data_IF_037281694318
#
_entry.id   IF_037281694318
#
_cell.length_a   1.000
_cell.length_b   1.000
_cell.length_c   1.000
_cell.angle_alpha   90.00
_cell.angle_beta   90.00
_cell.angle_gamma   90.00
#
_symmetry.space_group_name_H-M   'P 1'
#
loop_
_entity.id
_entity.type
_entity.pdbx_description
1 polymer ?
#
# COMPACT_ATOMS: atom_id res chain seq x y z
N UNK A 1 3.81 -3.55 9.00
CA UNK A 1 3.83 -3.78 7.69
C UNK A 1 4.90 -3.61 6.81
N UNK A 2 5.26 -4.66 6.29
CA UNK A 2 6.29 -4.43 4.93
C UNK A 2 6.26 -3.82 3.51
N UNK A 3 7.06 -2.73 3.82
CA UNK A 3 7.15 -1.89 2.56
C UNK A 3 7.73 -3.21 1.00
N UNK A 4 7.06 -2.62 0.34
CA UNK A 4 7.56 -3.75 -1.03
C UNK A 4 7.86 -2.53 -2.34
N UNK A 5 8.22 -2.91 -3.36
CA UNK A 5 8.36 -1.90 -4.24
C UNK A 5 8.33 -2.73 -5.43
N UNK A 6 6.94 -2.37 -6.80
CA UNK A 6 6.99 -2.91 -7.96
C UNK A 6 7.87 -2.09 -9.03
N UNK A 7 8.62 -2.58 -9.49
CA UNK A 7 9.08 -2.13 -10.38
C UNK A 7 8.77 -1.76 -11.93
N UNK A 8 8.60 -0.94 -12.51
CA UNK A 8 8.09 -0.76 -13.69
C UNK A 8 8.80 0.07 -14.81
N UNK A 9 8.81 0.23 -16.35
CA UNK A 9 9.66 0.71 -17.13
C UNK A 9 9.33 2.28 -16.97
N UNK A 10 8.62 2.82 -15.99
CA UNK A 10 7.59 3.99 -16.11
C UNK A 10 8.10 4.47 -14.75
N UNK A 11 8.38 4.39 -13.78
CA UNK A 11 9.40 4.50 -12.52
C UNK A 11 8.46 3.18 -11.37
N UNK A 12 8.55 2.90 -10.04
CA UNK A 12 8.39 2.18 -8.88
C UNK A 12 7.02 2.28 -8.13
N UNK A 13 6.44 1.57 -7.82
CA UNK A 13 5.22 1.83 -7.14
C UNK A 13 5.55 0.71 -5.67
N UNK A 14 5.16 2.00 -4.84
CA UNK A 14 5.81 1.45 -3.28
C UNK A 14 3.99 1.11 -2.42
N UNK A 15 4.26 -0.21 -1.99
CA UNK A 15 3.09 -0.55 -1.35
C UNK A 15 3.54 -1.17 0.25
N UNK A 16 2.29 -1.25 0.76
CA UNK A 16 2.82 -1.92 1.88
C UNK A 16 1.52 -3.17 2.09
N UNK A 17 1.97 -4.40 2.94
CA UNK A 17 1.28 -5.55 3.46
C UNK A 17 1.88 -5.96 4.60
N UNK A 18 0.55 -6.19 5.25
CA UNK A 18 1.11 -6.97 6.64
C UNK A 18 2.27 -8.14 6.79
N UNK A 19 2.56 -8.04 7.86
CA UNK A 19 2.96 -9.37 8.25
C UNK A 19 2.47 -10.79 7.91
N UNK A 20 2.96 -11.95 7.25
CA UNK A 20 2.51 -13.16 7.31
C UNK A 20 0.88 -13.18 6.86
N UNK A 21 0.98 -12.72 5.25
CA UNK A 21 0.03 -12.94 4.54
C UNK A 21 -0.69 -14.36 4.62
N UNK A 22 -2.18 -14.04 4.68
CA UNK A 22 -3.02 -15.67 5.15
C UNK A 22 -3.85 -15.64 3.90
N UNK A 23 -3.81 -16.74 2.98
CA UNK A 23 -4.92 -16.54 1.41
C UNK A 23 -5.72 -16.94 1.75
N UNK A 24 -6.06 -17.61 3.08
CA UNK A 24 -7.34 -18.14 3.49
C UNK A 24 -7.98 -16.50 4.06
N UNK A 25 -7.74 -15.56 4.11
CA UNK A 25 -8.72 -14.85 4.59
C UNK A 25 -8.37 -13.35 3.58
N UNK A 26 -9.53 -12.80 3.42
CA UNK A 26 -9.73 -11.76 2.77
C UNK A 26 -8.77 -10.47 3.07
N UNK A 27 -8.57 -9.79 2.05
CA UNK A 27 -7.77 -8.54 1.46
C UNK A 27 -8.60 -7.21 1.50
N UNK A 28 -8.17 -6.65 2.61
CA UNK A 28 -8.90 -5.14 2.53
C UNK A 28 -8.00 -4.66 2.03
N UNK A 29 -7.99 -3.31 0.86
CA UNK A 29 -7.06 -2.52 0.18
C UNK A 29 -7.48 -1.33 0.69
N UNK A 30 -6.64 -0.47 0.96
CA UNK A 30 -6.77 1.23 1.11
C UNK A 30 -5.96 1.93 0.17
N UNK A 31 -6.84 2.50 -0.61
CA UNK A 31 -6.29 3.16 -2.03
C UNK A 31 -6.73 5.36 -1.43
N UNK A 32 -5.36 6.02 -0.70
CA UNK A 32 -5.50 6.98 -0.64
C UNK A 32 -6.01 8.14 -2.04
N UNK A 33 -6.26 8.89 -1.76
CA UNK A 33 -6.55 9.50 -2.71
C UNK A 33 -5.41 10.68 -2.56
N UNK A 34 -5.82 11.19 -3.69
CA UNK A 34 -4.95 12.21 -4.82
C UNK A 34 -3.48 12.89 -4.07
N UNK A 35 -4.11 13.53 -3.11
CA UNK A 35 -3.56 14.29 -2.19
C UNK A 35 -2.92 13.69 -1.00
N UNK A 36 -3.21 12.52 -0.44
CA UNK A 36 -2.80 11.91 0.45
C UNK A 36 -2.03 10.64 0.07
N UNK A 37 -0.97 9.86 0.88
CA UNK A 37 -0.07 8.54 1.17
C UNK A 37 -0.68 7.40 1.88
N UNK A 38 0.37 6.32 2.09
CA UNK A 38 -0.44 4.88 2.45
C UNK A 38 -0.65 5.57 3.98
N UNK A 39 -0.01 6.79 4.74
CA UNK A 39 -0.19 7.17 6.17
C UNK A 39 -1.22 7.76 6.60
N UNK A 40 -2.12 7.63 5.34
CA UNK A 40 -3.79 8.06 5.88
C UNK A 40 -5.00 7.23 6.35
N UNK A 41 -4.40 6.18 6.39
CA UNK A 41 -5.18 4.69 6.46
C UNK A 41 -4.53 4.39 7.95
N UNK A 42 -2.84 4.68 8.47
CA UNK A 42 -2.44 4.11 9.48
C UNK A 42 -3.39 3.39 10.89
N UNK A 43 -4.33 4.24 11.44
CA UNK A 43 -4.88 4.11 12.71
C UNK A 43 -5.96 2.49 12.33
N UNK A 44 -6.61 2.64 10.64
CA UNK A 44 -7.46 1.25 10.16
C UNK A 44 -6.71 0.18 9.93
N UNK A 45 -5.46 0.60 9.52
CA UNK A 45 -4.37 -0.72 9.52
C UNK A 45 -4.19 -1.00 10.49
N UNK A 46 -3.72 -0.42 11.54
CA UNK A 46 -3.41 -0.95 12.81
C UNK A 46 -4.63 -2.11 13.57
N UNK A 47 -5.98 -1.90 13.48
CA UNK A 47 -7.07 -2.21 13.41
C UNK A 47 -6.86 -3.94 12.93
N UNK A 48 -6.67 -3.55 11.49
CA UNK A 48 -7.35 -4.72 10.61
C UNK A 48 -6.36 -5.48 10.73
N UNK A 49 -5.06 -5.51 10.25
CA UNK A 49 -3.93 -5.72 10.13
C UNK A 49 -3.80 -7.54 11.03
N UNK A 50 -4.42 -7.52 12.64
CA UNK A 50 -4.67 -8.99 13.09
C UNK A 50 -5.92 -9.76 12.20
N UNK A 51 -6.81 -9.31 11.55
CA UNK A 51 -7.94 -9.94 11.21
C UNK A 51 -7.82 -10.24 10.11
N UNK A 52 -7.39 -9.34 8.74
CA UNK A 52 -7.33 -9.49 7.56
C UNK A 52 -5.54 -9.18 6.97
N UNK A 53 -5.51 -9.74 5.89
CA UNK A 53 -4.14 -9.11 4.70
C UNK A 53 -5.12 -7.61 4.70
N UNK A 54 -3.85 -7.09 4.57
CA UNK A 54 -3.86 -5.13 3.95
C UNK A 54 -3.00 -5.11 2.88
N UNK A 55 -3.45 -4.06 2.27
CA UNK A 55 -2.69 -4.11 1.47
C UNK A 55 -3.39 -2.31 1.25
N UNK A 56 -2.15 -1.33 1.29
CA UNK A 56 -1.71 -0.27 1.03
C UNK A 56 -0.90 0.28 0.00
N UNK A 57 -1.14 1.45 -0.73
CA UNK A 57 0.06 2.02 -1.55
C UNK A 57 0.22 3.40 -1.68
N UNK A 58 1.63 3.66 -2.07
CA UNK A 58 1.61 5.02 -2.62
C UNK A 58 0.92 5.04 -4.27
N UNK A 59 0.32 5.92 -4.63
CA UNK A 59 0.24 5.36 -5.73
C UNK A 59 0.89 6.04 -7.08
N UNK A 60 1.10 5.43 -7.97
CA UNK A 60 2.00 6.04 -9.33
C UNK A 60 1.89 8.03 -9.69
N UNK A 61 3.69 7.96 -9.17
CA UNK A 61 3.22 9.61 -9.67
C UNK A 61 3.19 10.34 -8.00
N UNK A 62 2.68 9.84 -6.98
CA UNK A 62 2.47 10.14 -5.97
C UNK A 62 3.53 9.36 -4.34
N UNK A 63 3.92 10.90 -3.92
CA UNK A 63 4.76 10.03 -2.35
C UNK A 63 6.17 9.34 -3.01
N UNK A 64 6.00 8.18 -1.96
CA UNK A 64 7.54 7.19 -2.53
C UNK A 64 7.22 6.80 -3.80
N UNK A 65 6.13 6.66 -4.53
CA UNK A 65 6.01 6.62 -5.83
C UNK A 65 6.08 7.80 -6.90
N UNK A 66 6.96 8.35 -6.64
CA UNK A 66 7.01 9.45 -7.62
C UNK A 66 8.72 10.29 -7.69
N UNK A 67 9.57 10.31 -8.55
CA UNK A 67 9.06 10.35 -9.74
C UNK A 67 8.32 8.66 -10.93
N UNK A 68 7.21 9.29 -11.15
CA UNK A 68 6.56 7.87 -12.45
C UNK A 68 6.03 9.10 -13.48
N UNK A 69 6.30 8.16 -14.59
CA UNK A 69 6.31 8.42 -16.03
C UNK A 69 4.72 7.79 -16.52
N UNK A 70 4.22 8.72 -16.62
CA UNK A 70 2.50 8.25 -17.26
C UNK A 70 2.59 7.61 -18.90
#
# INVERSE_FOLDING_TARGET
MNEKIYKTQSGCIHYWINLGQDPEKATLIFLPGLTADHRLFDKQIEFFEGIYNVFVWDAPGHAKSWPFEF
#
